data_IF_113005185696
#
_entry.id   IF_113005185696
#
_cell.length_a   1.000
_cell.length_b   1.000
_cell.length_c   1.000
_cell.angle_alpha   90.00
_cell.angle_beta   90.00
_cell.angle_gamma   90.00
#
_symmetry.space_group_name_H-M   'P 1'
#
loop_
_entity.id
_entity.type
_entity.pdbx_description
1 polymer ?
#
# COMPACT_ATOMS: atom_id res chain seq x y z
N UNK A 1 15.49 6.42 12.67
CA UNK A 1 14.12 6.33 12.74
C UNK A 1 13.82 5.20 13.56
N UNK A 2 12.94 5.60 14.85
CA UNK A 2 12.54 4.27 15.64
C UNK A 2 11.08 3.81 14.89
N UNK A 3 10.96 2.38 15.17
CA UNK A 3 9.65 1.76 14.98
C UNK A 3 8.46 2.76 15.40
N UNK A 4 8.21 2.84 16.08
CA UNK A 4 7.26 3.65 16.71
C UNK A 4 7.35 5.19 16.13
N UNK A 5 8.31 5.97 15.31
CA UNK A 5 8.27 7.01 14.50
C UNK A 5 7.33 6.57 13.30
N UNK A 6 7.93 5.34 12.67
CA UNK A 6 7.65 4.82 11.33
C UNK A 6 5.98 4.66 11.60
N UNK A 7 5.31 3.57 12.43
CA UNK A 7 4.21 3.98 12.67
C UNK A 7 3.32 4.69 12.81
N UNK A 8 4.26 5.72 13.61
CA UNK A 8 2.93 7.57 13.62
C UNK A 8 3.24 8.13 12.36
N UNK A 9 3.97 8.08 11.61
CA UNK A 9 4.12 8.69 10.09
C UNK A 9 3.23 7.73 9.30
N UNK A 10 3.50 6.65 9.12
CA UNK A 10 2.45 5.73 8.36
C UNK A 10 0.96 5.85 8.51
N UNK A 11 0.94 6.04 10.16
CA UNK A 11 -0.53 6.58 10.48
C UNK A 11 -1.31 8.04 10.20
N UNK A 12 -0.39 8.88 9.91
CA UNK A 12 -0.33 9.83 9.82
C UNK A 12 -0.96 9.72 7.67
N UNK A 13 -0.33 9.26 7.00
CA UNK A 13 -0.02 8.89 5.59
C UNK A 13 -1.66 8.08 4.87
N UNK A 14 -1.71 7.12 6.47
CA UNK A 14 -2.79 6.05 6.21
C UNK A 14 -3.81 7.04 6.05
N UNK A 15 -4.20 7.58 6.92
CA UNK A 15 -5.56 8.74 7.27
C UNK A 15 -5.52 9.70 5.81
N UNK A 16 -4.51 10.14 5.67
CA UNK A 16 -4.63 11.21 4.49
C UNK A 16 -4.83 9.74 2.90
N UNK A 17 -4.72 8.72 3.23
CA UNK A 17 -5.03 7.95 2.00
C UNK A 17 -6.71 7.25 2.01
N UNK A 18 -6.97 7.26 2.90
CA UNK A 18 -8.48 6.86 3.66
C UNK A 18 -9.50 8.26 2.87
N UNK A 19 -9.03 9.19 3.37
CA UNK A 19 -9.48 10.73 3.13
C UNK A 19 -9.34 10.98 1.62
N UNK A 20 -8.56 10.27 0.98
CA UNK A 20 -8.71 10.56 -0.73
C UNK A 20 -9.82 10.33 -1.49
N UNK A 21 -10.54 8.80 -0.68
CA UNK A 21 -11.23 7.88 -1.37
C UNK A 21 -10.56 6.58 -2.49
N UNK A 22 -11.03 5.84 -2.99
CA UNK A 22 -10.73 5.31 -3.89
C UNK A 22 -11.22 6.25 -5.66
N UNK A 23 -9.95 5.80 -7.02
CA UNK A 23 -10.00 6.72 -7.52
C UNK A 23 -11.19 5.74 -8.21
N UNK A 24 -12.37 6.58 -8.39
CA UNK A 24 -13.57 6.06 -9.53
C UNK A 24 -13.40 5.57 -10.74
N UNK A 25 -12.36 6.28 -11.75
CA UNK A 25 -11.78 6.07 -12.90
C UNK A 25 -10.81 4.88 -13.05
N UNK A 26 -10.35 4.41 -11.85
CA UNK A 26 -9.72 3.40 -11.91
C UNK A 26 -10.36 2.11 -11.46
N UNK A 27 -11.81 1.97 -11.46
CA UNK A 27 -13.03 0.98 -11.16
C UNK A 27 -12.92 -0.04 -12.40
N UNK A 28 -12.53 -1.42 -12.13
CA UNK A 28 -12.66 -2.32 -13.05
C UNK A 28 -11.88 -2.22 -14.36
N UNK A 29 -10.58 -1.42 -13.87
CA UNK A 29 -9.68 -1.41 -14.24
C UNK A 29 -8.02 -2.56 -14.41
N UNK A 30 -8.13 -3.00 -14.60
CA UNK A 30 -6.99 -3.86 -15.70
C UNK A 30 -6.05 -3.43 -15.81
N UNK A 31 -4.44 -3.17 -15.01
CA UNK A 31 -2.75 -3.60 -16.18
C UNK A 31 -1.97 -4.43 -15.73
N UNK A 32 -1.99 -4.55 -17.02
CA UNK A 32 -0.97 -6.24 -17.31
C UNK A 32 -1.78 -7.43 -16.75
N UNK A 33 -2.90 -7.22 -16.43
CA UNK A 33 -3.78 -8.48 -15.95
C UNK A 33 -3.52 -8.12 -14.10
N UNK A 34 -3.47 -7.23 -13.76
CA UNK A 34 -3.70 -6.82 -12.67
C UNK A 34 -4.81 -5.96 -12.44
N UNK A 35 -5.95 -6.23 -12.03
CA UNK A 35 -7.34 -5.76 -10.63
C UNK A 35 -6.40 -4.68 -10.08
N UNK A 36 -7.25 -3.46 -10.25
CA UNK A 36 -6.46 -2.21 -9.51
C UNK A 36 -7.20 -1.90 -8.05
N UNK A 37 -8.68 -2.45 -8.45
CA UNK A 37 -9.29 -3.02 -6.49
C UNK A 37 -8.69 -4.10 -5.95
N UNK A 38 -8.59 -5.33 -6.43
CA UNK A 38 -7.52 -6.11 -5.75
C UNK A 38 -6.76 -5.44 -4.94
N UNK A 39 -5.77 -5.07 -5.98
CA UNK A 39 -4.32 -4.34 -5.52
C UNK A 39 -4.71 -3.52 -4.55
N UNK A 40 -5.52 -2.68 -4.64
CA UNK A 40 -5.63 -1.34 -3.62
C UNK A 40 -6.02 -2.17 -2.39
N UNK A 41 -7.00 -2.85 -2.58
CA UNK A 41 -7.48 -3.67 -1.33
C UNK A 41 -6.83 -4.96 -0.49
N UNK A 42 -6.07 -5.68 -1.21
CA UNK A 42 -4.67 -6.39 -0.91
C UNK A 42 -3.36 -5.61 0.22
N UNK A 43 -3.37 -4.73 -0.45
CA UNK A 43 -2.22 -3.72 -0.19
C UNK A 43 -2.74 -2.96 1.02
N UNK A 44 -4.16 -2.33 1.36
CA UNK A 44 -4.90 -1.53 2.11
C UNK A 44 -4.84 -2.77 3.30
N UNK A 45 -5.29 -3.66 3.13
CA UNK A 45 -5.59 -4.58 4.12
C UNK A 45 -4.13 -5.06 5.24
N UNK A 46 -3.10 -5.26 4.31
CA UNK A 46 -1.75 -5.42 5.04
C UNK A 46 -1.49 -4.24 5.74
N UNK A 47 -1.65 -3.41 5.48
CA UNK A 47 -1.35 -1.69 5.63
C UNK A 47 -2.06 -1.28 6.85
N UNK A 48 -3.70 -1.98 7.00
CA UNK A 48 -4.22 -1.68 8.24
C UNK A 48 -3.86 -2.57 9.55
N UNK A 49 -3.75 -3.94 8.81
CA UNK A 49 -3.56 -4.96 9.72
C UNK A 49 -1.75 -4.77 10.07
N UNK A 50 -0.94 -4.05 9.32
CA UNK A 50 0.47 -3.50 9.73
C UNK A 50 0.62 -2.89 11.33
N UNK A 51 -0.58 -1.49 11.19
CA UNK A 51 -0.58 -0.54 12.22
C UNK A 51 -1.78 -0.86 13.31
N UNK A 52 -2.57 -1.96 13.16
CA UNK A 52 -3.47 -2.56 14.22
C UNK A 52 -2.54 -3.39 15.30
N UNK A 53 -1.07 -3.87 14.27
CA UNK A 53 -0.72 -5.06 15.38
C UNK A 53 0.70 -4.21 15.73
N UNK A 54 1.09 -2.73 15.92
CA UNK A 54 1.95 -2.23 16.58
C UNK A 54 3.51 -2.76 15.32
N UNK A 55 3.19 -2.78 14.21
CA UNK A 55 4.00 -2.65 13.32
C UNK A 55 4.69 -4.65 13.06
N UNK A 56 3.28 -5.06 13.14
CA UNK A 56 3.88 -6.86 13.30
C UNK A 56 2.46 -7.64 11.80
N UNK A 57 3.58 -7.89 11.11
CA UNK A 57 2.12 -8.58 9.77
C UNK A 57 2.85 -10.23 9.98
N UNK A 58 1.89 -11.09 10.40
CA UNK A 58 2.33 -12.76 9.36
C UNK A 58 2.61 -13.16 8.47
N UNK A 59 3.51 -14.15 8.79
CA UNK A 59 4.20 -14.82 6.98
C UNK A 59 3.48 -14.77 6.00
N UNK A 60 2.06 -15.11 5.98
CA UNK A 60 0.98 -14.91 4.84
C UNK A 60 1.03 -13.32 4.51
N UNK A 61 0.58 -12.54 5.25
CA UNK A 61 0.46 -10.74 4.35
C UNK A 61 1.87 -10.64 4.60
N UNK A 62 2.94 -10.97 4.64
CA UNK A 62 4.14 -10.25 4.22
C UNK A 62 4.45 -10.61 3.15
N UNK A 63 4.28 -12.35 2.26
CA UNK A 63 4.65 -12.62 1.51
C UNK A 63 3.64 -11.74 0.28
N UNK A 64 2.21 -11.36 0.99
CA UNK A 64 0.95 -10.76 0.02
C UNK A 64 1.77 -9.40 -0.32
N UNK A 65 1.92 -8.91 0.65
CA UNK A 65 2.80 -7.65 0.52
C UNK A 65 3.56 -7.05 -0.55
N UNK A 66 4.78 -8.34 -0.16
CA UNK A 66 6.07 -8.41 -1.29
C UNK A 66 5.42 -8.50 -3.03
N UNK A 67 4.53 -9.65 -2.81
CA UNK A 67 4.00 -9.45 -4.72
C UNK A 67 3.84 -8.21 -4.94
N UNK A 68 2.63 -7.37 -3.98
CA UNK A 68 2.25 -6.37 -3.91
C UNK A 68 2.54 -5.05 -4.40
N UNK A 69 4.15 -4.91 -3.86
CA UNK A 69 4.62 -3.78 -3.71
C UNK A 69 5.47 -3.91 -5.32
N UNK A 70 5.82 -4.80 -5.83
CA UNK A 70 6.04 -5.44 -7.23
C UNK A 70 5.03 -5.19 -8.68
N UNK A 71 3.41 -5.44 -8.27
CA UNK A 71 2.90 -5.17 -9.09
C UNK A 71 2.34 -3.66 -9.03
N UNK A 72 2.74 -2.90 -7.97
CA UNK A 72 2.12 -1.15 -7.81
C UNK A 72 3.59 -0.78 -8.27
N UNK A 73 5.00 -0.78 -8.37
CA UNK A 73 5.50 -0.70 -9.41
C UNK A 73 5.77 -0.57 -10.36
N UNK A 74 4.87 -1.94 -10.70
CA UNK A 74 4.53 -2.11 -12.77
C UNK A 74 3.47 -1.44 -13.03
N UNK A 75 2.34 -0.83 -12.27
CA UNK A 75 1.19 0.09 -12.77
C UNK A 75 1.57 1.24 -12.60
N UNK A 76 2.03 1.71 -11.91
CA UNK A 76 1.98 3.16 -10.99
C UNK A 76 2.16 3.85 -12.02
N UNK A 77 3.31 3.77 -13.11
CA UNK A 77 3.38 4.45 -14.34
C UNK A 77 3.02 4.19 -15.06
N UNK A 78 1.75 3.48 -15.36
CA UNK A 78 0.76 3.39 -16.69
C UNK A 78 -0.51 4.23 -16.09
N UNK A 79 -1.10 4.26 -14.71
CA UNK A 79 -1.73 5.47 -14.51
C UNK A 79 -1.73 6.78 -15.33
N UNK A 80 -2.39 7.09 -16.16
CA UNK A 80 -2.35 8.74 -16.66
C UNK A 80 -3.22 9.83 -16.11
N UNK A 81 -4.25 9.23 -15.08
CA UNK A 81 -5.12 10.56 -14.52
C UNK A 81 -4.09 10.67 -12.89
N UNK A 82 -3.67 12.19 -13.03
CA UNK A 82 -2.65 12.24 -11.90
C UNK A 82 -3.18 12.28 -10.71
N UNK A 83 -4.68 12.56 -10.11
CA UNK A 83 -4.75 11.78 -8.76
C UNK A 83 -4.93 10.40 -8.60
N UNK A 84 -5.36 9.69 -9.50
CA UNK A 84 -5.00 7.90 -9.60
C UNK A 84 -4.20 7.43 -9.37
N UNK A 85 -2.77 8.26 -9.92
CA UNK A 85 -1.36 8.15 -9.59
C UNK A 85 -0.77 8.86 -8.27
N UNK A 86 -1.59 9.51 -8.09
CA UNK A 86 -0.57 10.13 -6.40
C UNK A 86 -1.37 9.55 -5.51
N UNK A 87 -3.01 8.71 -5.74
CA UNK A 87 -3.27 8.09 -4.81
C UNK A 87 -2.55 6.73 -4.85
N UNK A 88 -2.34 5.66 -5.84
CA UNK A 88 -1.41 4.35 -5.67
C UNK A 88 0.11 4.71 -5.26
N UNK A 89 0.65 6.35 -5.53
CA UNK A 89 1.87 6.03 -4.78
C UNK A 89 1.80 6.43 -4.04
N UNK A 90 0.52 6.45 -2.79
CA UNK A 90 0.58 7.00 -0.77
C UNK A 90 0.52 5.54 -0.58
N UNK A 91 -0.12 4.72 -1.82
CA UNK A 91 -0.12 3.33 -1.09
C UNK A 91 0.80 2.65 -1.36
N UNK A 92 1.47 2.81 -2.21
CA UNK A 92 3.20 2.43 -2.34
C UNK A 92 4.35 2.56 -1.23
N UNK A 93 3.92 3.90 -0.99
CA UNK A 93 4.73 4.40 0.24
C UNK A 93 4.40 3.57 1.37
N UNK A 94 2.54 3.63 1.88
CA UNK A 94 3.04 2.72 2.92
C UNK A 94 2.77 1.33 3.00
N UNK A 95 3.21 0.75 1.81
CA UNK A 95 3.48 -1.10 1.82
C UNK A 95 4.57 -0.84 1.73
N UNK A 96 5.77 0.54 1.26
CA UNK A 96 7.48 -0.02 1.89
C UNK A 96 7.56 0.35 3.54
N UNK A 97 6.89 0.80 4.05
CA UNK A 97 6.63 1.13 5.20
C UNK A 97 5.96 0.07 5.98
N UNK A 98 5.27 -0.72 5.58
CA UNK A 98 4.87 -2.49 6.30
C UNK A 98 6.00 -3.19 5.61
N UNK A 99 6.42 -3.18 5.03
CA UNK A 99 7.77 -3.83 4.71
C UNK A 99 9.33 -4.00 4.97
N UNK A 100 9.15 -2.56 5.49
CA UNK A 100 10.65 -2.59 6.27
C UNK A 100 10.85 -2.14 7.04
N UNK A 101 9.96 -3.30 7.98
CA UNK A 101 9.50 -3.71 9.25
C UNK A 101 10.43 -4.86 9.29
N UNK A 102 11.19 -5.63 8.34
CA UNK A 102 11.97 -6.98 8.32
C UNK A 102 13.15 -6.25 8.33
N UNK A 103 14.15 -5.86 9.06
CA UNK A 103 15.43 -6.09 10.21
C UNK A 103 15.51 -6.16 11.10
N UNK A 104 15.27 -7.02 11.62
CA UNK A 104 16.32 -7.11 13.39
C UNK A 104 16.41 -8.53 12.75
N UNK A 105 17.79 -9.07 12.29
CA UNK A 105 18.42 -10.33 12.91
C UNK A 105 19.02 -10.00 14.08
#
# INVERSE_FOLDING_TARGET
MTRSEQIRDAARLWQEHLDAGFPAGLRGVEFEGIDMVMLDADTAGCVCTWLNNGGALDPERRRILQTRLEDLARVIPQISAPSGRQYYQRLHRLALLASSASDAK
#
